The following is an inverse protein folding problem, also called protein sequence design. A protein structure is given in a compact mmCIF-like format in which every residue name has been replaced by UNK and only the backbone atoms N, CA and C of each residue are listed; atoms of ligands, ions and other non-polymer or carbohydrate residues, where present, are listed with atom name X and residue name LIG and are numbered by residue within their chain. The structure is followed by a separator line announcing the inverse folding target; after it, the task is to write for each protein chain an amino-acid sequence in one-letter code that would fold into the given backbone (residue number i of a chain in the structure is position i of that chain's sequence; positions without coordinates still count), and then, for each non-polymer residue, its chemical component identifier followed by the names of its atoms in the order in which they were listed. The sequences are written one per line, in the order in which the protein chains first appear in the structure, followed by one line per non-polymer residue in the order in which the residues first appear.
data_IF_878296397405
#
_entry.id   IF_878296397405
#
_cell.length_a   1.000
_cell.length_b   1.000
_cell.length_c   1.000
_cell.angle_alpha   90.00
_cell.angle_beta   90.00
_cell.angle_gamma   90.00
#
_symmetry.space_group_name_H-M   'P 1'
#
loop_
_entity.id
_entity.type
_entity.pdbx_description
1 polymer ?
#
# COMPACT_ATOMS: atom_id res chain seq x y z
N UNK A 1 -6.31 -24.62 -10.83
CA UNK A 1 -6.40 -23.33 -11.26
C UNK A 1 -5.21 -22.71 -12.35
N UNK A 2 -5.54 -22.13 -13.26
CA UNK A 2 -4.85 -22.16 -13.86
C UNK A 2 -3.82 -20.81 -13.82
N UNK A 3 -2.40 -21.02 -13.55
CA UNK A 3 -1.78 -19.49 -13.12
C UNK A 3 -1.48 -18.00 -13.41
N UNK A 4 -1.92 -18.70 -15.34
CA UNK A 4 -2.13 -17.60 -15.82
C UNK A 4 -3.14 -16.49 -15.14
N UNK A 5 -4.16 -16.77 -14.48
CA UNK A 5 -5.22 -16.10 -14.35
C UNK A 5 -4.85 -15.69 -12.72
N UNK A 6 -4.39 -16.02 -12.17
CA UNK A 6 -3.39 -15.93 -10.90
C UNK A 6 -2.81 -14.50 -11.28
N UNK A 7 -1.61 -14.58 -11.93
CA UNK A 7 -1.03 -13.55 -12.34
C UNK A 7 -1.85 -12.00 -12.72
N UNK A 8 -2.87 -12.57 -14.08
CA UNK A 8 -3.70 -11.39 -14.06
C UNK A 8 -4.07 -10.80 -13.33
N UNK A 9 -5.22 -11.56 -12.07
CA UNK A 9 -5.93 -10.75 -10.79
C UNK A 9 -4.95 -10.11 -10.19
N UNK A 10 -3.65 -10.76 -9.62
CA UNK A 10 -2.36 -10.03 -9.37
C UNK A 10 -1.86 -8.59 -9.85
N UNK A 11 -1.60 -8.84 -11.16
CA UNK A 11 -1.61 -7.43 -12.23
C UNK A 11 -2.68 -6.89 -11.94
N UNK A 12 -3.86 -6.96 -11.98
CA UNK A 12 -5.00 -5.49 -11.88
C UNK A 12 -4.54 -5.37 -10.23
N UNK A 13 -4.22 -6.21 -9.30
CA UNK A 13 -4.00 -5.39 -7.63
C UNK A 13 -2.56 -4.72 -7.97
N UNK A 14 -2.16 -4.27 -8.63
CA UNK A 14 -1.06 -3.19 -8.99
C UNK A 14 -1.02 -2.14 -10.15
N UNK A 15 -2.44 -1.97 -10.51
CA UNK A 15 -2.72 -1.04 -11.01
C UNK A 15 -2.80 0.18 -9.98
N UNK A 16 -2.62 0.78 -9.75
CA UNK A 16 -2.53 2.20 -8.93
C UNK A 16 -3.84 3.02 -10.20
N UNK A 17 -5.35 2.37 -9.12
CA UNK A 17 -6.31 2.80 -10.04
C UNK A 17 -6.28 4.58 -9.92
N UNK A 18 -6.30 5.28 -10.66
CA UNK A 18 -6.23 6.28 -11.05
C UNK A 18 -7.17 6.92 -9.82
N UNK A 19 -6.67 7.85 -8.97
CA UNK A 19 -7.72 8.24 -7.92
C UNK A 19 -8.25 9.51 -8.29
N UNK A 20 -9.41 9.75 -8.42
CA UNK A 20 -9.70 10.96 -8.96
C UNK A 20 -9.33 11.80 -8.72
N UNK A 21 -8.96 12.76 -9.55
CA UNK A 21 -7.81 13.90 -9.45
C UNK A 21 -8.48 14.89 -8.10
N UNK A 22 -9.24 14.43 -7.27
CA UNK A 22 -9.38 15.55 -5.87
C UNK A 22 -9.51 14.68 -4.92
N UNK A 23 -8.82 13.72 -4.64
CA UNK A 23 -8.54 12.56 -3.57
C UNK A 23 -7.33 13.78 -3.01
N UNK A 24 -7.11 14.13 -1.75
CA UNK A 24 -5.96 14.38 -1.54
C UNK A 24 -5.77 13.95 0.48
N UNK A 25 -4.46 12.95 0.45
CA UNK A 25 -4.00 12.38 1.67
C UNK A 25 -3.24 13.67 2.60
N UNK A 26 -3.47 13.89 3.17
CA UNK A 26 -2.79 14.71 4.23
C UNK A 26 -2.32 14.46 5.72
N UNK A 27 -0.81 14.38 5.87
CA UNK A 27 -0.48 13.78 7.15
C UNK A 27 -0.40 11.93 7.18
N UNK A 28 -0.72 11.89 6.57
CA UNK A 28 -0.44 10.29 6.30
C UNK A 28 -1.48 9.32 6.68
N UNK A 29 -2.33 10.20 7.46
CA UNK A 29 -4.04 9.65 8.28
C UNK A 29 -5.16 10.43 8.07
N UNK A 30 -5.28 11.51 6.95
CA UNK A 30 -6.89 12.42 6.92
C UNK A 30 -6.51 11.91 5.63
N UNK A 31 -7.91 11.31 4.68
CA UNK A 31 -7.45 11.44 3.54
C UNK A 31 -9.42 12.70 3.33
N UNK A 32 -9.24 13.34 2.15
CA UNK A 32 -10.42 14.27 2.26
C UNK A 32 -10.85 13.79 0.42
N UNK A 33 -12.19 13.63 0.67
CA UNK A 33 -12.59 13.41 -0.94
C UNK A 33 -13.24 14.85 -1.53
N UNK A 34 -12.73 15.40 -2.58
CA UNK A 34 -14.13 16.22 -3.26
C UNK A 34 -14.65 16.04 -4.56
N UNK A 35 -14.60 14.99 -4.27
CA UNK A 35 -15.79 14.57 -5.81
C UNK A 35 -16.98 14.85 -5.85
N UNK A 36 -17.33 14.81 -4.89
CA UNK A 36 -18.82 15.52 -4.89
C UNK A 36 -19.04 16.97 -5.23
N UNK A 37 -18.23 17.90 -4.94
CA UNK A 37 -17.87 19.10 -5.17
C UNK A 37 -17.94 19.42 -6.28
N UNK A 38 -17.11 18.49 -7.17
CA UNK A 38 -17.09 18.94 -8.49
C UNK A 38 -18.13 19.07 -9.77
N UNK A 39 -18.96 18.47 -9.27
CA UNK A 39 -20.63 18.13 -9.94
C UNK A 39 -21.12 20.00 -10.19
N UNK A 40 -21.21 20.39 -9.02
CA UNK A 40 -21.57 21.65 -8.78
C UNK A 40 -20.63 22.91 -9.19
N UNK A 41 -21.10 24.07 -10.13
CA UNK A 41 -20.84 25.38 -10.37
C UNK A 41 -21.08 26.18 -8.94
N UNK A 42 -20.29 26.66 -7.91
CA UNK A 42 -20.16 27.49 -6.89
C UNK A 42 -20.58 29.24 -7.25
N UNK A 43 -21.57 30.08 -6.68
CA UNK A 43 -21.45 31.65 -6.94
C UNK A 43 -22.05 32.01 -5.88
N UNK A 44 -20.81 33.52 -5.51
CA UNK A 44 -21.19 34.08 -4.48
C UNK A 44 -20.99 35.66 -4.70
N UNK A 45 -22.05 36.49 -4.82
CA UNK A 45 -22.15 37.47 -5.41
C UNK A 45 -21.07 39.09 -4.22
N UNK A 46 -19.81 38.93 -4.77
CA UNK A 46 -18.88 40.08 -4.20
C UNK A 46 -19.40 41.49 -4.16
N UNK A 47 -19.98 41.98 -4.73
CA UNK A 47 -20.39 43.52 -4.79
C UNK A 47 -21.82 43.68 -5.92
N UNK A 48 -22.42 44.61 -5.75
CA UNK A 48 -23.48 44.66 -7.21
C UNK A 48 -23.03 44.25 -8.29
N UNK A 49 -21.91 44.81 -8.86
CA UNK A 49 -21.29 44.48 -9.80
C UNK A 49 -20.60 43.16 -10.43
N UNK A 50 -20.03 42.41 -9.16
CA UNK A 50 -19.29 41.58 -9.40
C UNK A 50 -19.45 40.28 -8.78
N UNK A 51 -19.64 38.73 -9.61
CA UNK A 51 -20.16 37.64 -9.16
C UNK A 51 -18.50 36.57 -9.12
N UNK A 52 -18.11 36.03 -8.04
CA UNK A 52 -17.24 34.88 -7.96
C UNK A 52 -17.85 33.75 -8.35
N UNK A 53 -17.23 33.05 -9.17
CA UNK A 53 -17.69 31.53 -9.76
C UNK A 53 -16.47 30.78 -8.90
N UNK A 54 -16.89 29.42 -8.75
CA UNK A 54 -15.32 28.65 -8.25
C UNK A 54 -16.28 27.61 -8.74
N UNK A 55 -14.94 26.34 -9.14
CA UNK A 55 -15.32 24.91 -8.86
C UNK A 55 -14.37 24.03 -8.28
N UNK A 56 -14.22 23.34 -7.87
CA UNK A 56 -13.15 22.14 -7.41
C UNK A 56 -12.72 21.18 -8.08
N UNK A 57 -11.68 21.38 -8.52
CA UNK A 57 -10.67 20.32 -9.18
C UNK A 57 -11.00 20.05 -11.09
N UNK A 58 -12.08 21.33 -11.12
CA UNK A 58 -12.72 21.20 -12.56
C UNK A 58 -12.56 22.75 -12.92
N UNK A 59 -12.35 22.72 -14.57
CA UNK A 59 -11.76 24.13 -14.59
C UNK A 59 -13.98 24.47 -15.10
N UNK A 60 -13.53 26.52 -14.29
CA UNK A 60 -15.06 26.67 -15.07
C UNK A 60 -15.67 26.77 -16.55
N UNK A 61 -16.67 26.75 -16.70
CA UNK A 61 -17.29 26.83 -18.39
C UNK A 61 -17.88 28.10 -18.56
N UNK A 62 -17.85 28.78 -17.69
CA UNK A 62 -18.47 30.20 -17.98
C UNK A 62 -17.66 31.34 -19.07
N UNK A 63 -16.08 30.87 -18.52
CA UNK A 63 -14.96 32.24 -19.42
C UNK A 63 -14.37 31.13 -20.11
N UNK A 64 -14.92 30.92 -21.62
CA UNK A 64 -14.37 29.98 -22.13
C UNK A 64 -13.11 30.85 -23.30
N UNK A 65 -12.97 31.91 -23.02
CA UNK A 65 -11.65 32.71 -23.61
C UNK A 65 -10.34 32.33 -22.95
N UNK A 66 -10.09 32.42 -21.19
CA UNK A 66 -9.83 31.52 -20.39
C UNK A 66 -8.70 30.22 -20.23
N UNK A 67 -8.06 30.27 -19.68
CA UNK A 67 -6.82 28.74 -20.05
C UNK A 67 -7.23 28.12 -19.46
N UNK A 68 -7.42 26.92 -20.39
CA UNK A 68 -7.97 25.69 -19.79
C UNK A 68 -7.18 25.45 -18.68
N UNK A 69 -7.93 25.02 -17.13
CA UNK A 69 -7.38 24.85 -16.14
C UNK A 69 -7.97 26.74 -15.33
N UNK A 70 -8.84 26.87 -15.41
CA UNK A 70 -9.25 28.16 -14.30
C UNK A 70 -10.24 27.27 -13.56
N UNK A 71 -9.69 27.65 -12.40
CA UNK A 71 -11.05 27.07 -11.20
C UNK A 71 -11.66 28.20 -10.21
N UNK A 72 -11.30 29.39 -10.54
CA UNK A 72 -12.18 30.29 -9.70
C UNK A 72 -12.08 31.89 -10.74
N UNK A 73 -13.03 32.21 -11.32
CA UNK A 73 -13.37 33.64 -11.71
C UNK A 73 -13.75 34.65 -11.25
N UNK A 74 -13.86 35.71 -11.41
CA UNK A 74 -14.66 36.64 -10.97
C UNK A 74 -15.05 37.37 -12.75
N UNK A 75 -16.87 37.14 -12.82
CA UNK A 75 -16.97 38.20 -13.38
C UNK A 75 -17.59 39.55 -12.86
N UNK A 76 -17.81 40.46 -13.60
CA UNK A 76 -18.08 41.75 -13.72
C UNK A 76 -19.55 41.64 -14.83
N UNK A 77 -20.27 42.40 -14.06
CA UNK A 77 -21.81 42.34 -14.45
C UNK A 77 -22.43 43.60 -14.95
N UNK A 78 -21.14 44.71 -14.91
CA UNK A 78 -21.97 46.13 -15.71
C UNK A 78 -21.99 45.83 -17.14
N UNK A 79 -22.97 45.93 -17.28
CA UNK A 79 -23.38 46.66 -18.71
C UNK A 79 -23.25 46.63 -19.94
N UNK A 80 -21.84 45.95 -20.01
CA UNK A 80 -21.65 45.43 -21.25
C UNK A 80 -21.51 44.28 -22.02
N UNK A 81 -21.63 44.12 -23.54
CA UNK A 81 -22.02 42.71 -24.16
C UNK A 81 -20.81 42.00 -24.01
N UNK A 82 -19.46 42.29 -23.80
CA UNK A 82 -18.24 41.76 -23.34
C UNK A 82 -17.87 41.49 -21.46
N UNK A 83 -18.23 40.36 -21.20
CA UNK A 83 -18.12 40.01 -19.92
C UNK A 83 -16.95 40.08 -19.65
N UNK A 84 -16.23 41.11 -19.08
CA UNK A 84 -14.70 40.65 -18.14
C UNK A 84 -14.47 39.85 -17.58
N UNK A 85 -13.97 38.84 -17.64
CA UNK A 85 -13.57 37.52 -16.94
C UNK A 85 -12.33 37.31 -16.06
N UNK A 86 -12.00 37.91 -14.76
CA UNK A 86 -10.73 37.65 -14.51
C UNK A 86 -10.65 36.30 -13.53
N UNK A 87 -9.39 35.60 -14.35
CA UNK A 87 -8.89 34.59 -13.46
C UNK A 87 -8.34 34.87 -12.41
N UNK A 88 -9.13 34.13 -11.45
CA UNK A 88 -8.08 34.31 -9.97
C UNK A 88 -7.46 33.15 -9.69
N UNK A 89 -7.48 31.74 -10.27
CA UNK A 89 -6.52 30.78 -10.18
C UNK A 89 -6.34 30.43 -11.52
N UNK A 90 -4.98 30.13 -12.37
CA UNK A 90 -4.56 29.64 -13.02
C UNK A 90 -3.60 29.02 -12.66
N UNK A 91 -3.55 27.86 -12.79
CA UNK A 91 -2.65 26.37 -12.73
C UNK A 91 -1.98 25.60 -13.65
N UNK A 92 -1.29 25.32 -13.77
CA UNK A 92 -0.45 23.51 -14.91
C UNK A 92 -1.05 22.58 -14.07
N UNK A 93 -1.45 22.28 -12.58
CA UNK A 93 -1.65 21.61 -11.59
C UNK A 93 -3.38 21.85 -11.41
N UNK A 94 -3.85 20.70 -10.67
CA UNK A 94 -5.14 20.33 -10.58
C UNK A 94 -5.08 20.47 -9.21
N UNK A 95 -3.98 20.47 -8.99
CA UNK A 95 -3.94 20.58 -7.17
C UNK A 95 -3.79 21.71 -7.05
N UNK A 96 -3.97 22.03 -5.42
CA UNK A 96 -3.59 23.00 -4.60
C UNK A 96 -1.86 23.42 -4.31
N UNK A 97 -1.42 24.27 -4.44
CA UNK A 97 0.19 24.42 -4.05
C UNK A 97 0.50 24.04 -2.72
N UNK A 98 -1.03 24.26 -1.81
CA UNK A 98 -0.78 24.09 -0.06
C UNK A 98 -1.56 23.51 0.29
N UNK A 99 -1.72 22.15 0.68
CA UNK A 99 -2.80 21.75 1.35
C UNK A 99 -2.63 21.56 2.61
N UNK A 100 -3.27 21.94 3.47
CA UNK A 100 -2.71 21.92 5.19
C UNK A 100 -4.15 21.29 6.18
N UNK A 101 -3.82 20.94 7.61
CA UNK A 101 -4.77 20.95 7.98
C UNK A 101 -5.15 22.62 8.73
N UNK A 102 -6.57 22.83 9.22
CA UNK A 102 -7.09 23.69 9.95
C UNK A 102 -6.37 23.98 11.21
N UNK A 103 -6.49 22.67 12.16
CA UNK A 103 -5.62 21.92 13.28
C UNK A 103 -5.19 20.75 13.02
N UNK A 104 -3.35 20.40 13.04
CA UNK A 104 -2.99 19.41 13.17
C UNK A 104 -3.35 18.24 14.33
N UNK A 105 -3.69 19.08 15.48
CA UNK A 105 -4.25 17.93 16.27
C UNK A 105 -5.79 17.84 16.45
N UNK A 106 -6.36 18.31 15.33
CA UNK A 106 -8.04 17.96 15.31
C UNK A 106 -8.43 18.14 14.14
N UNK A 107 -8.10 16.95 12.46
CA UNK A 107 -8.43 16.51 11.72
C UNK A 107 -9.80 16.93 11.10
N UNK A 108 -10.81 16.88 12.09
CA UNK A 108 -11.87 17.63 11.68
C UNK A 108 -12.39 18.36 12.01
N UNK A 109 -11.85 20.00 12.53
CA UNK A 109 -11.75 20.82 12.41
C UNK A 109 -11.90 21.38 10.42
N UNK A 110 -11.08 20.66 9.59
CA UNK A 110 -11.45 20.82 8.23
C UNK A 110 -9.98 20.94 7.53
N UNK A 111 -10.14 21.70 6.68
CA UNK A 111 -8.88 21.71 5.55
C UNK A 111 -8.78 23.41 4.67
N UNK A 112 -7.11 23.86 4.87
CA UNK A 112 -6.53 25.00 3.93
C UNK A 112 -6.68 24.52 3.41
N UNK A 113 -7.23 24.98 1.90
CA UNK A 113 -6.13 24.16 0.28
C UNK A 113 -5.89 26.20 -0.59
N UNK A 114 -4.67 25.98 -0.44
CA UNK A 114 -4.31 27.22 -1.15
C UNK A 114 -4.16 27.15 -2.65
N UNK A 115 -4.40 27.87 -3.50
CA UNK A 115 -3.97 28.10 -5.35
C UNK A 115 -3.22 29.82 -5.73
N UNK A 116 -2.57 29.93 -6.11
CA UNK A 116 -1.88 30.71 -6.18
C UNK A 116 -1.37 30.48 -8.03
N UNK A 117 -1.87 31.88 -8.28
CA UNK A 117 -2.10 32.08 -9.50
C UNK A 117 -0.59 32.67 -10.25
N UNK A 118 -0.03 31.66 -11.33
CA UNK A 118 1.57 32.38 -11.54
C UNK A 118 1.21 33.15 -12.33
N UNK A 119 0.07 33.74 -13.42
CA UNK A 119 -0.47 34.87 -14.22
C UNK A 119 -0.22 35.96 -13.73
N UNK A 120 -1.14 36.10 -12.51
CA UNK A 120 -1.64 37.84 -11.67
C UNK A 120 -0.95 37.96 -10.63
N UNK A 121 -0.67 37.10 -9.92
CA UNK A 121 -0.13 37.00 -8.63
C UNK A 121 -1.50 37.50 -7.42
N UNK A 122 -2.68 36.67 -8.31
CA UNK A 122 -3.71 36.44 -6.76
C UNK A 122 -3.46 34.91 -6.68
N UNK A 123 -3.89 34.88 -5.27
CA UNK A 123 -3.88 33.83 -4.59
C UNK A 123 -5.47 33.45 -4.31
N UNK A 124 -6.17 32.42 -4.09
CA UNK A 124 -7.19 31.87 -3.48
C UNK A 124 -7.08 30.93 -2.06
N UNK A 125 -7.64 31.01 -1.01
CA UNK A 125 -7.69 29.91 -0.19
C UNK A 125 -8.66 29.68 0.41
N UNK A 126 -9.18 28.49 0.03
CA UNK A 126 -10.33 27.58 0.08
C UNK A 126 -10.12 27.34 2.21
N UNK A 127 -10.99 27.32 2.66
CA UNK A 127 -10.79 26.87 4.15
C UNK A 127 -12.58 26.22 3.68
N UNK A 128 -12.20 24.90 4.18
CA UNK A 128 -13.54 23.89 4.35
C UNK A 128 -13.33 23.47 5.76
N UNK A 129 -14.20 24.06 6.34
CA UNK A 129 -14.81 23.37 7.67
C UNK A 129 -15.54 21.89 7.55
N UNK A 130 -15.04 20.78 8.55
CA UNK A 130 -16.11 19.70 8.47
C UNK A 130 -17.45 19.96 9.47
N UNK A 131 -18.53 19.83 8.50
CA UNK A 131 -20.06 19.70 8.75
C UNK A 131 -20.50 18.00 9.00
N UNK A 132 -21.05 17.47 9.69
CA UNK A 132 -21.54 16.54 9.65
C UNK A 132 -22.74 16.49 9.25
N UNK A 133 -23.33 17.66 9.56
CA UNK A 133 -25.14 18.06 9.58
C UNK A 133 -25.53 18.32 7.79
N UNK A 134 -24.41 18.83 6.83
CA UNK A 134 -24.65 19.56 6.27
C UNK A 134 -23.97 18.61 4.73
N UNK A 135 -25.47 18.40 3.87
CA UNK A 135 -25.04 17.66 2.67
C UNK A 135 -25.11 18.25 1.38
N UNK A 136 -24.95 19.86 1.59
CA UNK A 136 -24.60 20.52 0.85
C UNK A 136 -23.42 21.68 0.78
N UNK A 137 -22.70 22.41 0.37
CA UNK A 137 -21.56 23.02 0.50
C UNK A 137 -22.29 24.38 0.95
N UNK A 138 -22.32 25.16 2.01
CA UNK A 138 -22.45 25.97 2.19
C UNK A 138 -21.09 27.40 2.67
N UNK A 139 -21.59 28.55 1.85
CA UNK A 139 -20.17 29.39 1.91
C UNK A 139 -20.47 30.70 3.27
N UNK A 140 -19.68 30.42 4.20
CA UNK A 140 -19.68 31.33 5.44
C UNK A 140 -19.10 32.73 5.31
N UNK A 141 -17.84 33.01 4.48
CA UNK A 141 -17.25 34.24 4.49
C UNK A 141 -16.94 33.96 3.39
N UNK A 142 -16.45 35.60 2.57
CA UNK A 142 -15.43 35.18 1.39
C UNK A 142 -15.01 37.14 2.30
N UNK A 143 -13.08 37.01 2.68
CA UNK A 143 -12.81 37.84 2.64
C UNK A 143 -11.84 38.08 1.61
N UNK A 144 -11.13 39.36 1.30
CA UNK A 144 -10.08 39.77 0.58
C UNK A 144 -9.21 40.35 1.12
N UNK A 145 -7.67 40.17 1.14
CA UNK A 145 -6.44 40.55 1.81
C UNK A 145 -5.78 41.17 0.73
N UNK A 146 -6.31 42.56 0.57
CA UNK A 146 -5.75 43.67 -0.27
C UNK A 146 -3.62 43.30 -0.24
N UNK A 147 -3.31 43.47 0.51
CA UNK A 147 -1.59 43.35 0.63
C UNK A 147 -1.19 41.93 0.18
N UNK A 148 -1.77 40.91 0.33
CA UNK A 148 -1.61 39.90 -0.40
C UNK A 148 -2.34 39.34 -1.83
N UNK A 149 -3.22 40.15 -2.15
CA UNK A 149 -3.86 39.26 -3.36
C UNK A 149 -4.58 38.24 -3.22
N UNK A 150 -5.11 37.85 -2.25
CA UNK A 150 -5.42 36.98 -0.92
C UNK A 150 -6.75 36.68 -1.41
N UNK A 151 -7.76 35.90 -1.42
CA UNK A 151 -9.10 35.82 -1.13
C UNK A 151 -9.25 34.62 -0.93
N UNK A 152 -9.82 34.50 0.56
CA UNK A 152 -10.41 33.60 1.52
C UNK A 152 -11.42 32.98 1.30
N UNK A 153 -11.64 32.18 0.93
CA UNK A 153 -13.29 31.53 0.80
C UNK A 153 -13.53 30.92 1.63
N UNK A 154 -14.32 30.83 3.06
CA UNK A 154 -14.61 29.84 4.01
C UNK A 154 -15.71 29.03 3.82
N UNK A 155 -16.00 27.98 4.24
CA UNK A 155 -16.96 27.24 3.88
C UNK A 155 -17.56 25.87 4.64
N UNK A 156 -18.60 25.32 4.76
CA UNK A 156 -18.65 24.37 6.14
C UNK A 156 -19.53 23.06 4.70
N UNK A 157 -18.74 22.04 4.48
CA UNK A 157 -19.90 20.69 3.80
C UNK A 157 -18.79 19.66 4.93
N UNK A 158 -19.55 18.01 4.58
CA UNK A 158 -19.42 16.86 4.94
C UNK A 158 -18.23 16.62 4.53
N UNK A 159 -17.51 16.99 3.18
CA UNK A 159 -16.50 16.56 2.55
C UNK A 159 -15.15 17.56 2.92
N UNK A 160 -15.46 18.63 4.12
CA UNK A 160 -14.87 18.56 4.70
C UNK A 160 -14.03 18.05 6.23
N UNK A 161 -14.55 17.32 6.02
CA UNK A 161 -14.45 15.86 7.51
C UNK A 161 -13.56 15.24 6.37
N UNK A 162 -12.82 14.34 7.26
CA UNK A 162 -11.92 13.04 7.14
C UNK A 162 -12.31 11.66 7.20
N UNK A 163 -12.02 10.84 5.97
CA UNK A 163 -12.50 9.63 6.18
C UNK A 163 -11.68 8.92 7.12
N UNK A 164 -12.75 8.47 7.95
CA UNK A 164 -13.05 7.89 9.13
C UNK A 164 -12.61 6.31 9.21
N UNK A 165 -12.60 5.70 8.34
CA UNK A 165 -12.72 4.64 7.72
C UNK A 165 -11.19 3.79 8.26
N UNK A 166 -10.41 4.80 7.62
CA UNK A 166 -8.79 4.82 7.99
C UNK A 166 -8.34 5.28 9.09
N UNK A 167 -9.01 6.53 9.95
CA UNK A 167 -8.63 6.76 10.60
C UNK A 167 -8.90 6.46 12.31
N UNK A 168 -9.89 5.44 12.32
CA UNK A 168 -9.69 4.77 13.44
C UNK A 168 -9.25 3.38 13.40
N UNK A 169 -9.02 2.79 12.58
CA UNK A 169 -8.05 1.80 12.49
C UNK A 169 -6.77 2.18 12.84
N UNK A 170 -6.06 3.33 12.41
CA UNK A 170 -4.95 4.12 12.38
C UNK A 170 -4.97 4.21 14.28
N UNK A 171 -5.81 4.96 14.60
CA UNK A 171 -5.81 5.51 16.20
C UNK A 171 -6.15 4.02 16.81
N UNK A 172 -7.20 2.79 16.41
CA UNK A 172 -6.73 2.18 17.47
C UNK A 172 -4.97 1.44 17.73
N UNK A 173 -4.37 1.70 16.15
CA UNK A 173 -2.96 1.35 16.50
C UNK A 173 -2.28 1.84 16.82
N UNK A 174 -2.58 3.32 17.01
CA UNK A 174 -1.73 4.03 17.79
C UNK A 174 -1.83 4.10 19.16
N UNK A 175 -3.34 4.02 19.36
CA UNK A 175 -3.29 3.91 21.13
C UNK A 175 -2.52 2.37 21.66
N UNK A 176 -2.77 1.30 20.35
CA UNK A 176 -2.38 -0.06 21.17
C UNK A 176 -0.53 -0.55 20.76
N UNK A 177 -0.34 1.27 20.41
CA UNK A 177 1.25 0.83 19.79
C UNK A 177 1.91 -0.01 20.33
N UNK A 178 2.25 0.21 21.46
CA UNK A 178 3.24 -0.67 22.40
C UNK A 178 3.19 -2.27 22.11
N UNK A 179 1.73 -2.65 22.65
CA UNK A 179 1.51 -4.41 22.19
C UNK A 179 1.14 -4.60 21.31
N UNK A 180 0.90 -3.87 19.92
CA UNK A 180 1.38 -4.31 18.56
C UNK A 180 2.37 -3.95 17.92
N UNK A 181 3.37 -2.91 18.29
CA UNK A 181 4.81 -3.38 18.13
C UNK A 181 5.59 -4.76 18.60
N UNK A 182 5.26 -4.98 20.12
CA UNK A 182 6.12 -5.60 20.61
C UNK A 182 5.15 -7.36 19.77
N UNK A 183 4.36 -7.48 19.21
CA UNK A 183 3.79 -8.63 18.40
C UNK A 183 4.28 -8.97 17.55
N UNK A 184 4.84 -7.56 16.53
CA UNK A 184 4.97 -7.57 15.35
C UNK A 184 6.97 -7.62 14.93
N UNK A 185 7.50 -7.26 16.60
CA UNK A 185 8.97 -7.61 16.83
C UNK A 185 9.02 -8.93 16.53
N UNK A 186 8.15 -9.76 17.17
CA UNK A 186 7.97 -11.43 17.26
C UNK A 186 8.07 -11.79 16.39
N UNK A 187 6.99 -11.61 15.57
CA UNK A 187 6.32 -12.22 14.61
C UNK A 187 7.26 -11.99 12.68
N UNK A 188 8.29 -10.54 13.20
CA UNK A 188 9.20 -10.29 12.40
C UNK A 188 10.71 -10.68 12.26
N UNK A 189 11.06 -11.01 13.72
CA UNK A 189 12.27 -12.15 14.14
C UNK A 189 12.11 -13.20 13.79
N UNK A 190 10.84 -13.90 14.20
CA UNK A 190 10.67 -15.41 13.82
C UNK A 190 10.62 -15.65 12.21
N UNK A 191 10.04 -14.55 11.21
CA UNK A 191 10.04 -14.67 9.85
C UNK A 191 11.42 -14.42 9.52
N UNK A 192 12.35 -13.12 9.98
CA UNK A 192 13.71 -13.06 9.51
C UNK A 192 14.77 -14.37 10.07
N UNK A 193 14.57 -14.79 11.51
CA UNK A 193 15.63 -16.24 11.21
C UNK A 193 15.42 -17.45 10.80
N UNK A 194 13.90 -17.60 10.87
CA UNK A 194 12.87 -18.90 10.88
C UNK A 194 12.09 -18.90 9.35
N UNK A 195 11.87 -17.35 9.22
CA UNK A 195 11.02 -18.45 7.91
C UNK A 195 10.88 -19.37 6.82
N UNK A 196 11.84 -20.03 5.87
CA UNK A 196 12.02 -20.76 5.29
C UNK A 196 11.95 -21.92 6.36
N UNK A 197 11.76 -21.90 7.66
CA UNK A 197 11.58 -23.35 8.11
C UNK A 197 10.06 -23.56 8.57
N UNK A 198 9.52 -22.53 8.51
CA UNK A 198 8.15 -22.20 8.84
C UNK A 198 7.02 -21.61 7.57
N UNK A 199 7.86 -21.96 6.50
CA UNK A 199 7.25 -21.80 5.38
C UNK A 199 5.88 -21.74 5.36
N UNK A 200 5.06 -22.49 5.81
CA UNK A 200 3.85 -22.77 5.52
C UNK A 200 2.98 -21.28 6.23
N UNK A 201 3.05 -21.23 7.64
CA UNK A 201 2.73 -19.95 8.56
C UNK A 201 3.27 -19.07 7.82
N UNK A 202 4.48 -18.97 7.13
CA UNK A 202 4.86 -17.72 6.25
C UNK A 202 4.03 -17.24 5.50
N UNK A 203 3.79 -18.43 4.42
CA UNK A 203 2.80 -18.01 2.96
C UNK A 203 1.12 -17.33 3.40
N UNK A 204 0.83 -18.02 4.57
CA UNK A 204 -0.48 -17.86 5.36
C UNK A 204 -0.56 -16.60 5.78
N UNK A 205 0.48 -15.90 6.87
CA UNK A 205 0.53 -14.67 7.05
C UNK A 205 0.71 -13.65 5.62
N UNK A 206 1.85 -13.49 4.37
CA UNK A 206 1.53 -12.77 3.61
C UNK A 206 0.18 -12.93 2.69
N UNK A 207 -0.28 -13.79 2.57
CA UNK A 207 -1.73 -14.20 1.98
C UNK A 207 -2.75 -13.89 2.19
N UNK A 208 -2.76 -13.55 3.75
CA UNK A 208 -3.66 -13.52 4.61
C UNK A 208 -3.49 -11.38 4.73
N UNK A 209 -2.42 -10.71 4.58
CA UNK A 209 -2.20 -9.41 4.79
C UNK A 209 -2.76 -8.95 3.25
N UNK A 210 -2.51 -9.76 2.20
CA UNK A 210 -2.81 -9.27 0.62
C UNK A 210 -4.58 -9.14 0.84
N UNK A 211 -4.73 -9.74 1.66
CA UNK A 211 -6.55 -10.46 1.45
C UNK A 211 -7.18 -9.44 1.67
N UNK A 212 -6.45 -9.25 3.09
CA UNK A 212 -7.44 -8.27 4.21
C UNK A 212 -6.84 -6.82 3.43
N UNK A 213 -5.92 -6.28 3.18
CA UNK A 213 -5.93 -4.82 2.45
C UNK A 213 -6.94 -4.70 1.33
N UNK A 214 -6.60 -5.92 0.56
CA UNK A 214 -7.28 -6.29 -0.88
C UNK A 214 -8.75 -5.76 -0.26
N UNK A 215 -9.41 -6.23 0.95
CA UNK A 215 -10.61 -6.45 0.93
C UNK A 215 -11.18 -4.60 1.67
N UNK A 216 -10.38 -4.79 2.26
CA UNK A 216 -10.25 -3.05 3.02
C UNK A 216 -9.99 -2.03 1.68
N UNK A 217 -9.46 -2.29 0.50
CA UNK A 217 -9.52 -1.18 -0.31
C UNK A 217 -10.92 -1.24 -0.92
N UNK A 218 -10.88 -2.78 -1.26
CA UNK A 218 -12.89 -2.65 -2.26
C UNK A 218 -13.83 -2.12 -1.37
N UNK A 219 -13.77 -2.31 -0.05
CA UNK A 219 -14.51 -1.52 0.74
C UNK A 219 -14.78 0.03 1.12
N UNK A 220 -13.60 0.66 0.72
CA UNK A 220 -13.38 1.93 0.42
C UNK A 220 -13.71 2.54 -0.56
N UNK A 221 -13.76 1.76 -1.75
CA UNK A 221 -13.99 2.48 -3.12
C UNK A 221 -16.21 2.29 -2.91
N UNK A 222 -16.33 1.26 -1.89
CA UNK A 222 -17.83 1.02 -1.72
C UNK A 222 -18.31 2.40 -1.12
N UNK A 223 -19.45 2.91 -1.51
CA UNK A 223 -19.59 4.21 -0.47
C UNK A 223 -20.72 3.73 0.27
N UNK A 224 -20.32 3.31 1.41
CA UNK A 224 -20.83 2.33 2.34
C UNK A 224 -20.94 3.53 3.38
N UNK A 225 -22.19 4.49 3.58
CA UNK A 225 -22.39 5.28 4.48
C UNK A 225 -21.58 5.41 5.68
N UNK A 226 -22.02 6.57 6.57
CA UNK A 226 -20.70 6.94 7.59
C UNK A 226 -21.54 6.25 8.56
N UNK A 227 -22.56 4.94 8.94
CA UNK A 227 -23.09 4.26 9.93
C UNK A 227 -21.77 3.81 10.41
N UNK A 228 -21.31 3.67 11.33
CA UNK A 228 -20.29 2.83 12.05
C UNK A 228 -20.08 1.46 12.08
N UNK A 229 -21.58 0.98 11.96
CA UNK A 229 -22.36 -0.45 11.87
C UNK A 229 -21.49 -1.13 10.43
N UNK A 230 -21.49 -0.53 9.87
CA UNK A 230 -20.83 -1.01 8.64
C UNK A 230 -19.48 -1.10 8.00
N UNK A 231 -18.77 -0.35 8.78
CA UNK A 231 -17.19 -0.61 9.32
C UNK A 231 -16.86 -1.90 9.68
N UNK A 232 -17.55 -2.23 11.21
CA UNK A 232 -17.29 -3.60 11.73
C UNK A 232 -17.40 -4.52 11.05
N UNK A 233 -18.81 -4.52 9.67
CA UNK A 233 -19.04 -5.70 8.52
C UNK A 233 -17.87 -5.62 7.92
N UNK A 234 -17.31 -4.72 7.03
CA UNK A 234 -16.26 -4.29 6.27
C UNK A 234 -15.09 -4.81 6.95
N UNK A 235 -14.77 -4.29 7.82
CA UNK A 235 -13.47 -5.59 8.85
C UNK A 235 -13.59 -6.80 9.02
N UNK A 236 -15.05 -7.30 9.54
CA UNK A 236 -15.67 -8.80 9.69
C UNK A 236 -14.81 -9.39 8.22
N UNK A 237 -15.71 -8.71 7.07
CA UNK A 237 -15.19 -9.27 6.21
C UNK A 237 -13.70 -9.31 5.47
N UNK A 238 -13.32 -8.29 5.74
CA UNK A 238 -11.46 -8.39 5.28
C UNK A 238 -10.79 -9.33 6.08
N UNK A 239 -11.29 -9.82 7.14
CA UNK A 239 -10.87 -10.42 8.19
C UNK A 239 -10.86 -11.91 7.52
N UNK A 240 -11.97 -12.07 7.17
CA UNK A 240 -12.49 -13.45 6.43
C UNK A 240 -11.71 -14.02 5.68
N UNK A 241 -11.62 -12.62 4.05
CA UNK A 241 -11.07 -12.86 2.76
C UNK A 241 -9.74 -12.89 3.29
N UNK A 242 -8.67 -11.98 3.81
CA UNK A 242 -7.37 -12.37 4.67
C UNK A 242 -7.47 -13.77 4.84
N UNK A 243 -8.10 -14.20 5.78
CA UNK A 243 -8.14 -15.59 6.19
C UNK A 243 -8.14 -16.41 4.79
N UNK A 244 -8.99 -16.67 4.05
CA UNK A 244 -9.63 -17.37 2.79
C UNK A 244 -8.22 -17.41 2.33
N UNK A 245 -7.73 -15.97 1.70
CA UNK A 245 -6.59 -16.40 0.64
C UNK A 245 -5.40 -16.83 1.39
N UNK A 246 -4.86 -16.43 2.42
CA UNK A 246 -3.63 -16.94 3.48
C UNK A 246 -4.25 -18.06 3.41
N UNK A 247 -5.19 -19.15 3.65
CA UNK A 247 -5.18 -20.16 3.59
C UNK A 247 -5.01 -21.42 1.84
N UNK A 248 -5.50 -20.25 1.19
CA UNK A 248 -5.11 -20.65 0.11
C UNK A 248 -3.48 -20.53 -0.51
N UNK A 249 -2.95 -19.68 -0.08
CA UNK A 249 -1.84 -19.53 -0.41
C UNK A 249 -0.76 -20.73 0.85
N UNK A 250 -1.59 -21.58 1.68
CA UNK A 250 -1.20 -22.42 2.23
C UNK A 250 -1.13 -23.93 1.22
N UNK A 251 -1.88 -23.95 0.84
CA UNK A 251 -2.82 -25.06 -0.59
C UNK A 251 -1.98 -24.69 -1.61
N UNK A 252 -1.60 -23.54 -2.50
CA UNK A 252 -0.57 -23.47 -3.30
C UNK A 252 0.64 -22.65 -3.31
N UNK A 253 1.34 -23.59 -2.68
CA UNK A 253 2.85 -23.29 -2.59
C UNK A 253 3.48 -22.06 -3.44
N UNK A 254 3.31 -22.50 -4.67
CA UNK A 254 3.45 -21.78 -5.99
C UNK A 254 3.61 -20.29 -6.30
N UNK A 255 2.02 -19.98 -5.68
CA UNK A 255 1.48 -18.77 -5.82
C UNK A 255 1.52 -18.25 -4.72
N UNK A 256 1.78 -18.65 -3.52
CA UNK A 256 2.43 -18.30 -2.14
C UNK A 256 3.77 -17.47 -2.42
N UNK A 257 4.68 -18.44 -3.14
CA UNK A 257 5.60 -17.69 -3.37
C UNK A 257 5.95 -16.75 -4.18
N UNK A 258 5.32 -16.68 -5.27
CA UNK A 258 4.80 -15.37 -5.99
C UNK A 258 4.51 -14.12 -5.00
N UNK A 259 3.35 -14.28 -4.21
CA UNK A 259 3.38 -13.39 -2.95
C UNK A 259 4.33 -12.90 -2.20
N UNK A 260 5.49 -13.97 -1.76
CA UNK A 260 6.05 -13.43 -1.41
C UNK A 260 7.27 -12.94 -1.75
N UNK A 261 7.26 -12.97 -3.22
CA UNK A 261 8.65 -12.16 -3.90
C UNK A 261 7.92 -10.39 -4.01
N UNK A 262 6.52 -10.57 -4.41
CA UNK A 262 5.69 -9.09 -4.83
C UNK A 262 6.28 -8.49 -3.23
N UNK A 263 5.71 -9.21 -2.37
CA UNK A 263 5.99 -8.27 -0.87
C UNK A 263 7.48 -7.73 -1.00
N UNK A 264 8.32 -8.56 -0.90
CA UNK A 264 10.24 -8.30 -1.20
C UNK A 264 10.25 -7.09 -2.19
N UNK A 265 9.39 -6.92 -3.52
CA UNK A 265 9.46 -5.86 -4.32
C UNK A 265 9.14 -4.60 -3.98
N UNK A 266 7.90 -4.68 -3.25
CA UNK A 266 6.92 -3.50 -2.44
C UNK A 266 7.95 -3.08 -1.41
N UNK A 267 7.85 -3.90 -0.81
CA UNK A 267 9.27 -3.38 0.60
C UNK A 267 10.74 -2.85 -0.06
N UNK A 268 11.57 -3.52 -0.74
CA UNK A 268 12.95 -2.87 -0.99
C UNK A 268 12.45 -2.00 -1.80
N UNK A 269 11.32 -1.66 -2.82
CA UNK A 269 10.87 -0.13 -3.48
C UNK A 269 10.90 0.78 -2.68
N UNK A 270 9.94 1.35 -1.53
CA UNK A 270 9.86 2.13 -0.50
C UNK A 270 10.94 2.17 0.78
N UNK A 271 11.75 1.14 0.23
CA UNK A 271 12.98 1.23 1.00
C UNK A 271 14.47 1.93 0.11
N UNK A 272 13.59 1.83 -1.34
CA UNK A 272 14.66 2.06 -1.95
C UNK A 272 14.24 4.00 -2.19
N UNK A 273 12.81 4.18 -2.40
CA UNK A 273 12.64 5.64 -2.77
C UNK A 273 12.92 6.34 -1.71
N UNK A 274 12.77 6.26 -0.61
CA UNK A 274 13.51 6.69 0.91
C UNK A 274 14.38 7.26 1.04
N UNK A 275 15.70 6.21 0.54
CA UNK A 275 17.09 6.51 1.06
C UNK A 275 17.31 7.26 -0.53
N UNK A 276 16.87 6.96 -1.68
CA UNK A 276 17.80 7.63 -2.89
C UNK A 276 16.85 8.26 -3.45
N UNK A 277 15.57 8.47 -3.85
CA UNK A 277 15.04 8.88 -4.75
C UNK A 277 14.60 10.05 -4.64
N UNK A 278 13.97 10.37 -3.76
CA UNK A 278 12.78 11.68 -2.67
C UNK A 278 14.08 12.69 -2.65
N UNK A 279 15.22 12.61 -2.87
CA UNK A 279 16.24 13.93 -2.93
C UNK A 279 15.85 14.59 -4.42
N UNK A 280 15.78 13.60 -5.52
CA UNK A 280 16.23 13.71 -7.18
C UNK A 280 14.92 13.91 -7.98
N UNK A 281 13.32 13.25 -7.30
CA UNK A 281 11.99 12.91 -7.92
C UNK A 281 11.07 13.63 -7.01
N UNK A 282 10.19 14.27 -7.33
CA UNK A 282 8.60 15.10 -6.73
C UNK A 282 7.97 14.21 -7.54
N UNK A 283 7.91 12.84 -8.42
CA UNK A 283 6.66 12.69 -9.02
C UNK A 283 6.05 11.40 -8.62
N UNK A 284 4.96 11.56 -8.01
CA UNK A 284 4.84 9.88 -7.25
C UNK A 284 4.48 9.17 -8.56
N UNK A 285 4.29 9.47 -9.68
CA UNK A 285 4.19 7.93 -10.68
C UNK A 285 5.61 7.42 -11.05
N UNK A 286 6.45 8.09 -10.55
CA UNK A 286 8.07 7.43 -10.87
C UNK A 286 8.06 6.31 -9.27
N UNK A 287 7.65 6.61 -7.86
CA UNK A 287 7.46 5.49 -7.01
C UNK A 287 6.55 4.34 -7.38
N UNK A 288 5.32 4.37 -8.44
CA UNK A 288 4.53 3.36 -8.32
C UNK A 288 4.94 2.69 -9.61
N UNK A 289 5.63 3.15 -10.40
CA UNK A 289 6.77 2.71 -11.72
C UNK A 289 7.81 2.09 -10.91
N UNK A 290 8.68 2.05 -9.51
CA UNK A 290 9.40 1.51 -9.18
C UNK A 290 8.86 0.16 -8.33
N UNK A 291 7.72 0.36 -7.56
CA UNK A 291 7.04 -0.43 -7.72
C UNK A 291 6.69 -1.84 -8.10
N UNK A 292 5.99 -1.25 -8.83
CA UNK A 292 5.39 -1.92 -10.27
C UNK A 292 7.03 -3.18 -11.22
N UNK A 293 7.64 -2.44 -11.28
CA UNK A 293 9.10 -3.01 -11.63
C UNK A 293 9.81 -3.84 -11.04
N UNK A 294 10.02 -3.35 -9.70
CA UNK A 294 10.65 -4.69 -8.75
C UNK A 294 9.91 -5.44 -7.81
N UNK A 295 8.10 -5.07 -8.06
CA UNK A 295 7.57 -6.34 -7.58
C UNK A 295 7.06 -7.37 -9.17
N UNK A 296 7.34 -7.30 -9.88
CA UNK A 296 7.29 -7.86 -10.88
C UNK A 296 8.65 -8.66 -11.24
N UNK A 297 9.53 -7.95 -11.06
CA UNK A 297 11.02 -8.82 -11.40
C UNK A 297 11.21 -9.84 -10.57
N UNK A 298 10.74 -9.36 -9.19
CA UNK A 298 11.27 -10.13 -7.93
C UNK A 298 10.54 -11.96 -8.09
N UNK A 299 8.77 -11.26 -8.38
CA UNK A 299 7.57 -12.31 -8.88
C UNK A 299 8.18 -13.52 -9.77
N UNK A 300 8.85 -12.79 -10.98
CA UNK A 300 9.69 -13.67 -12.28
C UNK A 300 10.82 -14.12 -11.47
N UNK A 301 11.64 -13.63 -11.05
CA UNK A 301 12.48 -14.51 -9.98
C UNK A 301 12.62 -15.76 -9.53
N UNK A 302 11.53 -14.99 -8.46
CA UNK A 302 10.64 -16.40 -7.83
C UNK A 302 11.01 -17.76 -8.19
N UNK A 303 9.97 -18.01 -9.66
CA UNK A 303 9.97 -19.22 -10.49
C UNK A 303 11.09 -19.72 -10.21
N UNK A 304 12.52 -18.66 -10.71
CA UNK A 304 13.64 -19.77 -11.00
C UNK A 304 14.65 -20.07 -9.56
N UNK A 305 14.54 -18.69 -9.04
CA UNK A 305 15.35 -19.09 -7.72
C UNK A 305 14.54 -19.39 -6.21
N UNK A 306 13.02 -20.26 -6.40
CA UNK A 306 12.75 -20.42 -5.09
C UNK A 306 13.24 -20.39 -4.11
N UNK A 307 14.27 -21.33 -3.63
CA UNK A 307 14.51 -21.44 -2.43
C UNK A 307 15.48 -20.18 -1.77
N UNK A 308 16.25 -19.42 -2.26
CA UNK A 308 17.03 -18.56 -2.35
C UNK A 308 16.04 -17.10 -2.00
N UNK A 309 15.48 -17.03 -3.19
CA UNK A 309 14.64 -15.67 -2.86
C UNK A 309 13.66 -15.88 -1.52
N UNK A 310 12.75 -17.24 -1.17
CA UNK A 310 12.26 -17.32 -0.01
C UNK A 310 13.17 -16.58 1.54
N UNK A 311 14.41 -17.54 1.41
CA UNK A 311 15.48 -16.87 2.28
C UNK A 311 15.71 -15.68 2.43
N UNK A 312 15.75 -14.62 1.28
CA UNK A 312 15.93 -13.46 0.84
C UNK A 312 14.90 -12.35 1.58
N UNK A 313 13.51 -12.97 1.12
CA UNK A 313 12.54 -12.01 1.15
C UNK A 313 11.98 -12.31 2.33
N UNK A 314 12.07 -13.56 3.31
CA UNK A 314 11.74 -13.31 4.70
C UNK A 314 12.86 -12.29 6.01
N UNK A 315 13.84 -12.52 5.29
CA UNK A 315 14.87 -12.03 6.39
C UNK A 315 14.86 -10.61 5.82
N UNK A 316 14.88 -9.94 4.77
CA UNK A 316 14.35 -8.65 4.38
C UNK A 316 12.88 -8.21 4.79
N UNK A 317 11.97 -8.81 4.60
CA UNK A 317 10.57 -8.30 5.06
C UNK A 317 10.51 -8.34 6.59
N UNK A 318 11.05 -9.67 7.32
CA UNK A 318 10.91 -9.67 8.93
C UNK A 318 11.97 -8.54 9.65
N UNK A 319 13.19 -8.47 8.65
CA UNK A 319 14.02 -7.15 9.76
C UNK A 319 13.23 -6.23 9.13
N UNK A 320 12.25 -5.62 8.02
CA UNK A 320 11.76 -4.34 7.75
C UNK A 320 10.56 -4.45 9.11
N UNK A 321 9.61 -5.51 9.04
CA UNK A 321 8.59 -5.35 10.38
C UNK A 321 9.03 -4.95 11.78
N UNK A 322 10.32 -5.23 12.15
CA UNK A 322 11.05 -5.17 13.26
C UNK A 322 11.38 -3.74 13.04
N UNK A 323 12.45 -3.09 12.12
CA UNK A 323 12.41 -1.91 12.30
C UNK A 323 10.93 -0.71 12.76
N UNK A 324 10.67 -0.89 11.83
CA UNK A 324 8.85 -0.24 11.58
C UNK A 324 8.39 -0.61 13.00
N UNK A 325 8.05 -1.67 13.77
CA UNK A 325 7.93 -1.95 15.10
C UNK A 325 8.44 -0.99 15.80
N UNK A 326 9.76 -0.69 15.70
CA UNK A 326 10.35 0.21 16.77
C UNK A 326 9.99 1.35 16.19
N UNK A 327 10.20 1.67 14.93
CA UNK A 327 9.91 2.58 14.75
C UNK A 327 8.28 3.61 15.35
N UNK A 328 7.05 2.53 15.05
CA UNK A 328 6.02 3.25 15.69
C UNK A 328 5.99 3.10 17.35
N UNK A 329 7.18 2.91 17.93
CA UNK A 329 7.29 2.96 19.97
C UNK A 329 8.11 4.20 19.94
N UNK A 330 9.60 4.55 18.87
CA UNK A 330 10.53 5.34 18.94
C UNK A 330 10.10 6.48 18.34
N UNK A 331 8.82 6.75 17.39
CA UNK A 331 8.89 7.29 16.07
C UNK A 331 10.28 7.55 15.84
N UNK A 332 9.84 8.92 14.49
CA UNK A 332 10.87 9.23 13.60
C UNK A 332 11.22 8.32 12.63
N UNK A 333 10.24 6.75 12.41
CA UNK A 333 10.45 6.50 11.21
C UNK A 333 9.64 6.96 10.31
N UNK A 334 10.03 7.43 9.09
CA UNK A 334 9.50 8.33 8.18
C UNK A 334 8.28 6.67 7.96
N UNK A 335 6.54 7.97 7.66
CA UNK A 335 5.80 7.45 6.78
C UNK A 335 6.40 6.99 5.38
N UNK A 336 5.91 6.06 4.93
CA UNK A 336 6.33 5.50 3.38
C UNK A 336 6.27 6.48 2.06
N UNK A 337 4.43 7.22 2.68
CA UNK A 337 4.17 8.36 1.75
C UNK A 337 4.05 9.96 1.89
N UNK A 338 4.84 9.87 3.03
CA UNK A 338 4.65 11.20 3.06
C UNK A 338 6.21 12.41 2.77
N UNK A 339 7.02 11.60 2.70
CA UNK A 339 8.78 11.67 2.40
C UNK A 339 8.93 12.96 1.49
N UNK A 340 7.73 13.37 0.22
CA UNK A 340 8.10 13.99 -0.71
C UNK A 340 8.14 15.38 -0.63
N UNK A 341 8.41 16.14 0.67
CA UNK A 341 8.50 17.32 1.32
C UNK A 341 10.25 17.24 1.28
N UNK A 342 11.15 16.57 0.35
CA UNK A 342 12.50 16.32 -0.13
C UNK A 342 13.46 16.70 1.48
N UNK A 343 13.37 16.75 2.55
CA UNK A 343 14.22 17.24 3.66
C UNK A 343 14.21 15.09 4.51
N UNK A 344 15.27 14.57 3.97
CA UNK A 344 15.50 13.44 4.16
C UNK A 344 15.78 13.51 6.01
N UNK A 345 15.16 12.96 6.76
CA UNK A 345 16.21 13.08 8.06
C UNK A 345 16.98 12.17 8.35
N UNK A 346 18.12 11.96 9.00
CA UNK A 346 19.14 11.36 9.21
C UNK A 346 19.06 9.85 9.97
N UNK A 347 17.43 10.33 10.85
CA UNK A 347 17.14 8.91 11.43
C UNK A 347 16.60 7.98 10.60
N UNK A 348 16.69 8.41 9.38
CA UNK A 348 15.58 7.36 8.44
C UNK A 348 17.23 6.48 7.93
N UNK A 349 18.12 6.68 7.61
CA UNK A 349 19.64 6.12 7.45
C UNK A 349 20.09 5.36 8.45
N UNK A 350 19.55 5.48 9.52
CA UNK A 350 20.34 4.52 10.82
C UNK A 350 19.24 3.43 11.05
N UNK A 351 17.73 3.71 10.72
CA UNK A 351 16.77 2.76 10.78
C UNK A 351 16.93 1.56 9.47
N UNK A 352 17.02 2.44 8.11
CA UNK A 352 17.82 1.89 6.80
C UNK A 352 18.96 0.85 7.22
N UNK A 353 19.63 1.24 7.59
CA UNK A 353 21.33 0.47 7.85
C UNK A 353 20.63 -0.43 8.85
N UNK A 354 20.31 -0.28 10.13
CA UNK A 354 19.69 -1.77 10.60
C UNK A 354 19.10 -2.63 10.70
N UNK A 355 18.04 -2.68 9.19
CA UNK A 355 17.29 -3.59 8.31
C UNK A 355 18.25 -4.02 7.71
N UNK A 356 19.33 -3.63 7.04
CA UNK A 356 20.03 -4.34 6.31
C UNK A 356 21.28 -5.53 7.04
N UNK A 357 21.45 -4.79 8.07
CA UNK A 357 22.50 -5.84 8.92
C UNK A 357 21.62 -6.71 9.43
N UNK A 358 20.44 -6.23 9.80
CA UNK A 358 19.47 -7.59 10.46
C UNK A 358 18.84 -8.67 9.47
N UNK A 359 18.72 -7.71 8.08
CA UNK A 359 18.58 -8.97 7.30
C UNK A 359 19.88 -9.92 6.39
N UNK A 360 21.10 -9.37 6.53
CA UNK A 360 22.03 -10.22 6.26
C UNK A 360 22.05 -11.38 7.16
N UNK A 361 21.87 -10.82 8.89
CA UNK A 361 22.20 -11.64 9.56
C UNK A 361 21.34 -12.92 9.64
N UNK A 362 19.90 -12.23 9.21
CA UNK A 362 19.02 -13.67 9.17
C UNK A 362 19.01 -14.08 7.97
N UNK A 363 19.84 -13.95 6.62
CA UNK A 363 19.92 -14.71 5.37
C UNK A 363 21.11 -15.38 5.89
N UNK A 364 22.27 -15.05 6.39
CA UNK A 364 23.36 -15.61 6.68
C UNK A 364 22.64 -16.92 7.91
N UNK A 365 22.23 -17.05 8.83
CA UNK A 365 21.78 -18.01 9.62
C UNK A 365 20.85 -18.90 9.14
N UNK A 366 19.34 -18.32 7.94
CA UNK A 366 18.70 -19.26 7.06
C UNK A 366 19.18 -20.30 6.38
N UNK A 367 20.29 -19.46 5.28
CA UNK A 367 21.10 -20.32 4.90
C UNK A 367 22.02 -21.66 5.76
N UNK A 368 22.22 -21.38 6.49
CA UNK A 368 23.40 -22.18 7.43
C UNK A 368 22.23 -23.74 7.91
N UNK A 369 21.32 -22.63 8.38
CA UNK A 369 20.63 -23.77 8.60
C UNK A 369 19.87 -24.80 7.45
N UNK A 370 19.45 -24.57 6.12
CA UNK A 370 19.47 -24.64 5.22
C UNK A 370 20.26 -25.69 4.58
N UNK A 371 21.71 -25.81 4.52
CA UNK A 371 22.44 -26.62 4.34
C UNK A 371 22.55 -27.56 5.06
N UNK A 372 22.73 -27.46 6.31
CA UNK A 372 22.78 -28.29 7.34
C UNK A 372 21.46 -29.74 7.20
N UNK A 373 20.55 -29.22 6.82
CA UNK A 373 19.43 -30.54 6.04
C UNK A 373 19.51 -31.18 5.26
N UNK A 374 20.30 -30.42 4.06
CA UNK A 374 20.65 -31.27 2.85
C UNK A 374 21.81 -32.41 3.51
N UNK A 375 22.73 -31.76 3.59
CA UNK A 375 23.80 -32.65 4.45
C UNK A 375 23.47 -34.14 5.25
N UNK A 376 22.12 -33.91 6.07
CA UNK A 376 21.21 -35.12 6.48
C UNK A 376 20.72 -35.72 5.79
N UNK A 377 20.23 -35.07 5.00
CA UNK A 377 19.23 -35.85 4.14
C UNK A 377 19.66 -37.20 2.88
N UNK A 378 20.95 -36.25 2.57
CA UNK A 378 22.38 -37.37 1.14
C UNK A 378 22.84 -38.07 2.38
N UNK A 379 22.86 -38.01 3.91
CA UNK A 379 23.74 -39.19 4.67
C UNK A 379 22.65 -40.20 4.64
N UNK A 380 20.92 -40.06 4.70
CA UNK A 380 20.11 -41.17 5.19
C UNK A 380 19.92 -41.70 3.62
N UNK A 381 19.62 -40.58 2.76
CA UNK A 381 19.77 -41.49 1.25
C UNK A 381 20.57 -42.49 1.67
N UNK A 382 22.11 -42.21 1.59
CA UNK A 382 22.94 -43.62 1.13
C UNK A 382 22.95 -44.61 2.04
N UNK A 383 22.91 -43.84 3.23
CA UNK A 383 22.58 -45.22 4.21
C UNK A 383 21.83 -46.39 3.79
N UNK A 384 20.86 -45.77 3.51
CA UNK A 384 19.45 -46.98 2.47
C UNK A 384 19.82 -47.26 1.36
N UNK A 385 20.44 -46.90 0.16
CA UNK A 385 21.45 -47.20 -0.97
C UNK A 385 22.26 -48.60 -0.46
N UNK A 386 23.40 -48.59 0.58
CA UNK A 386 24.05 -48.94 0.97
C UNK A 386 23.60 -50.44 1.75
N UNK A 387 22.49 -50.49 2.65
CA UNK A 387 21.81 -51.42 3.59
C UNK A 387 20.98 -52.13 2.56
N UNK A 388 20.60 -52.16 1.46
CA UNK A 388 19.52 -52.90 0.24
C UNK A 388 21.13 -53.88 -0.15
N UNK A 389 21.92 -53.31 -0.37
CA UNK A 389 23.05 -54.09 -0.95
C UNK A 389 23.40 -55.13 -0.11
N UNK A 390 23.22 -54.97 0.95
CA UNK A 390 23.25 -56.43 1.72
C UNK A 390 22.82 -58.06 1.91
N UNK A 391 21.58 -57.00 1.79
CA UNK A 391 20.23 -58.24 1.59
C UNK A 391 20.34 -59.20 0.89
N UNK A 392 20.79 -58.66 -0.80
CA UNK A 392 20.83 -59.71 -2.27
C UNK A 392 21.71 -60.57 -2.10
N UNK A 393 22.69 -60.82 -0.95
CA UNK A 393 24.07 -61.46 -1.08
C UNK A 393 23.69 -62.74 0.04
N UNK A 394 22.65 -62.97 0.46
CA UNK A 394 22.25 -64.41 1.35
C UNK A 394 21.14 -65.37 0.78
N UNK A 395 22.32 -66.08 -0.08
CA UNK A 395 22.05 -67.68 -0.63
C UNK A 395 20.85 -68.18 -1.26
N UNK A 396 21.16 -68.52 -2.55
CA UNK A 396 20.18 -69.29 -3.81
C UNK A 396 20.06 -70.11 -3.42
N UNK A 397 19.37 -70.94 -2.10
CA UNK A 397 19.47 -72.17 -1.42
C UNK A 397 18.11 -72.18 -0.49
N UNK A 398 17.40 -71.75 -0.43
CA UNK A 398 15.93 -72.32 -0.07
C UNK A 398 14.17 -70.84 -0.19
N UNK A 399 13.86 -71.61 -1.25
CA UNK A 399 12.69 -71.40 -0.88
C UNK A 399 11.23 -71.38 -1.85
N UNK A 400 10.93 -72.36 -2.52
CA UNK A 400 9.42 -72.84 -3.00
C UNK A 400 8.50 -71.90 -1.83
N UNK A 401 7.93 -71.34 -2.03
CA UNK A 401 6.21 -70.51 -2.15
C UNK A 401 6.17 -69.60 -1.61
N UNK A 402 5.30 -68.60 -2.37
CA UNK A 402 4.34 -67.38 -1.60
C UNK A 402 4.46 -66.33 -2.90
N UNK A 403 3.49 -66.67 -3.85
CA UNK A 403 3.25 -65.41 -4.57
C UNK A 403 2.16 -64.25 -3.28
N UNK A 404 2.97 -63.18 -2.92
CA UNK A 404 2.43 -62.29 -2.46
C UNK A 404 2.63 -61.11 -3.36
N UNK A 405 1.45 -60.56 -3.83
CA UNK A 405 1.39 -59.47 -5.13
C UNK A 405 1.19 -58.28 -4.60
N UNK A 406 1.08 -57.82 -3.26
CA UNK A 406 0.64 -56.72 -2.27
C UNK A 406 2.40 -56.27 -2.12
N UNK A 407 3.19 -56.44 -2.07
CA UNK A 407 4.36 -55.61 -1.13
C UNK A 407 5.17 -54.98 -2.64
N UNK A 408 4.43 -55.55 -3.55
CA UNK A 408 5.30 -54.89 -5.12
C UNK A 408 4.68 -53.62 -5.66
N UNK A 409 3.30 -53.41 -5.26
CA UNK A 409 2.36 -52.27 -5.35
C UNK A 409 3.01 -51.16 -4.54
N UNK A 410 3.14 -51.19 -3.11
CA UNK A 410 3.86 -49.93 -2.34
C UNK A 410 4.97 -49.51 -2.93
N UNK A 411 5.83 -50.33 -3.25
CA UNK A 411 7.40 -49.94 -3.93
C UNK A 411 6.75 -48.93 -4.76
N UNK A 412 6.38 -49.39 -5.55
CA UNK A 412 6.05 -48.17 -7.36
C UNK A 412 5.08 -46.53 -6.51
N UNK A 413 4.18 -47.18 -6.00
CA UNK A 413 3.80 -45.74 -5.06
C UNK A 413 4.83 -44.50 -4.72
N UNK A 414 6.02 -45.04 -3.86
CA UNK A 414 6.70 -44.50 -3.37
C UNK A 414 7.69 -43.67 -4.37
N UNK A 415 8.09 -44.45 -5.10
CA UNK A 415 8.95 -44.23 -6.71
C UNK A 415 7.91 -43.19 -7.45
N UNK A 416 7.10 -42.94 -7.76
CA UNK A 416 5.89 -42.68 -8.45
C UNK A 416 6.14 -40.90 -7.79
N UNK A 417 6.11 -41.34 -6.30
CA UNK A 417 5.66 -39.61 -5.21
C UNK A 417 6.88 -39.26 -5.71
N UNK A 418 8.27 -39.55 -5.51
CA UNK A 418 9.41 -39.39 -5.57
C UNK A 418 9.97 -38.29 -6.83
N UNK A 419 9.30 -38.72 -7.68
CA UNK A 419 10.11 -38.36 -9.38
C UNK A 419 8.82 -36.93 -9.48
N UNK A 420 7.79 -36.45 -8.94
CA UNK A 420 6.88 -35.80 -8.60
C UNK A 420 7.67 -34.82 -8.00
N UNK A 421 8.15 -35.00 -7.17
CA UNK A 421 8.85 -33.43 -6.39
C UNK A 421 9.99 -33.18 -7.23
N UNK A 422 10.10 -33.20 -8.08
CA UNK A 422 10.61 -32.19 -9.55
C UNK A 422 12.03 -31.40 -8.97
N UNK A 423 13.19 -32.05 -8.68
CA UNK A 423 14.57 -30.97 -8.77
C UNK A 423 14.47 -31.29 -10.62
N UNK A 424 14.24 -30.59 -11.27
CA UNK A 424 14.95 -30.27 -12.47
C UNK A 424 14.83 -28.45 -12.59
#
# INVERSE_FOLDING_TARGET
MNYKYFILILGCLLIPIYGSKCKKVINSDAIYIFDDLQTKEYKQILNQTSTLYFRFCQPILKCPELAVNTFAVIINNEGKPEQQCISLVNTDSYFADSFELINEEEPNEGVHAEFNNTLNGFAVKYVLYCSEQQEDLEILDISYEKEKQLYQIEMEADNGCHLVLFSKIVEFLQDNKKFLSAILIVIGLTECLMGKKILKPTLFIFGYLIGFFFALYISSELDIGDNPFYLWIAMIIAVLLGAFVGGLSMHLDKAGIVAVGIGLGVVLSLLLWNALLVKFVTSEYILYSIIVVLSFGFSVLSFRLFDHLIIFSTSFLGSYLVFKAIGLIAGGFPSEIKSISGNSDYRYYIYFTCIILLACFGIYYQYRQWGQKIITYDEIVSSMMNGNQQTDRQDPLLNEHGNNSEDQIELKEINQKSEIKGFS
#
